data_IF_948326528100
#
_entry.id   IF_948326528100
#
_cell.length_a   1.000
_cell.length_b   1.000
_cell.length_c   1.000
_cell.angle_alpha   90.00
_cell.angle_beta   90.00
_cell.angle_gamma   90.00
#
_symmetry.space_group_name_H-M   'P 1'
#
loop_
_entity.id
_entity.type
_entity.pdbx_description
1 polymer ?
#
# COMPACT_ATOMS: atom_id res chain seq x y z
N UNK A 1 -1.16 -12.36 4.47
CA UNK A 1 -1.99 -13.24 3.51
C UNK A 1 -1.49 -14.42 2.97
N UNK A 2 -2.60 -15.35 2.54
CA UNK A 2 -2.29 -17.29 2.09
C UNK A 2 -2.74 -17.22 1.27
N UNK A 3 -3.75 -16.78 0.34
CA UNK A 3 -4.51 -16.94 -1.03
C UNK A 3 -4.90 -15.38 -1.18
N UNK A 4 -4.97 -15.35 -2.72
CA UNK A 4 -6.17 -14.29 -3.03
C UNK A 4 -7.68 -14.90 -2.29
N UNK A 5 -8.11 -13.68 -2.18
CA UNK A 5 -9.81 -13.91 -1.92
C UNK A 5 -10.13 -14.01 -3.34
N UNK A 6 -11.42 -15.06 -3.07
CA UNK A 6 -12.61 -15.37 -4.14
C UNK A 6 -12.96 -13.93 -4.54
N UNK A 7 -13.93 -13.38 -5.72
CA UNK A 7 -14.70 -12.38 -5.99
C UNK A 7 -16.11 -12.90 -6.13
N UNK A 8 -16.91 -12.01 -4.88
CA UNK A 8 -18.48 -12.11 -5.14
C UNK A 8 -18.79 -12.87 -4.43
N UNK A 9 -17.87 -13.82 -3.21
CA UNK A 9 -18.64 -14.90 -2.55
C UNK A 9 -17.96 -14.12 -0.24
N UNK A 10 -19.26 -14.57 -0.06
CA UNK A 10 -18.51 -14.51 1.82
C UNK A 10 -17.91 -15.23 1.98
N UNK A 11 -16.63 -14.72 2.76
CA UNK A 11 -15.72 -15.38 3.38
C UNK A 11 -16.00 -15.20 5.20
N UNK A 12 -15.52 -16.25 5.86
CA UNK A 12 -15.92 -16.54 7.03
C UNK A 12 -14.79 -15.51 7.85
N UNK A 13 -15.06 -15.64 8.83
CA UNK A 13 -13.98 -14.63 9.91
C UNK A 13 -14.40 -15.45 11.12
N UNK A 14 -13.09 -15.75 12.04
CA UNK A 14 -13.12 -16.71 12.87
C UNK A 14 -12.15 -16.03 13.84
N UNK A 15 -12.28 -16.31 15.18
CA UNK A 15 -11.46 -16.18 16.23
C UNK A 15 -10.55 -17.00 16.11
N UNK A 16 -8.91 -16.67 15.68
CA UNK A 16 -8.31 -17.43 15.86
C UNK A 16 -6.56 -16.41 17.15
N UNK A 17 -6.67 -17.45 18.08
CA UNK A 17 -6.06 -16.64 19.39
C UNK A 17 -6.37 -15.61 19.78
N UNK A 18 -5.36 -14.46 19.84
CA UNK A 18 -5.00 -13.09 20.14
C UNK A 18 -5.81 -12.17 18.86
N UNK A 19 -6.16 -12.90 17.62
CA UNK A 19 -6.10 -12.13 16.26
C UNK A 19 -7.61 -13.18 15.94
N UNK A 20 -7.61 -12.94 14.21
CA UNK A 20 -8.73 -13.21 13.54
C UNK A 20 -7.84 -14.23 12.60
N UNK A 21 -9.11 -15.13 11.84
CA UNK A 21 -8.74 -15.69 10.29
C UNK A 21 -9.68 -15.62 9.54
N UNK A 22 -9.68 -15.25 8.33
CA UNK A 22 -10.51 -14.91 7.06
C UNK A 22 -10.56 -16.32 6.12
N UNK A 23 -11.01 -17.27 6.33
CA UNK A 23 -11.81 -18.26 5.17
C UNK A 23 -12.50 -18.07 4.07
N UNK A 24 -12.47 -19.30 3.14
CA UNK A 24 -13.12 -20.09 1.92
C UNK A 24 -13.05 -21.33 1.97
N UNK A 25 -14.08 -21.87 2.62
CA UNK A 25 -14.15 -23.00 3.20
C UNK A 25 -13.02 -23.23 4.12
N UNK A 26 -12.45 -24.18 3.69
CA UNK A 26 -11.48 -24.91 4.29
C UNK A 26 -10.54 -24.11 3.62
N UNK A 27 -9.97 -23.08 2.90
CA UNK A 27 -9.08 -22.27 2.46
C UNK A 27 -8.48 -21.39 3.16
N UNK A 28 -7.38 -21.25 3.79
CA UNK A 28 -7.21 -19.79 4.59
C UNK A 28 -6.37 -18.68 3.81
N UNK A 29 -7.42 -17.45 3.73
CA UNK A 29 -7.36 -16.38 2.71
C UNK A 29 -6.49 -15.64 3.32
N UNK A 30 -6.48 -15.02 4.97
CA UNK A 30 -5.86 -14.55 5.88
C UNK A 30 -6.03 -14.48 7.07
N UNK A 31 -4.83 -14.40 7.80
CA UNK A 31 -4.74 -14.15 9.20
C UNK A 31 -4.34 -12.37 9.89
N UNK A 32 -5.25 -11.76 10.40
CA UNK A 32 -4.57 -10.30 10.78
C UNK A 32 -4.67 -10.85 12.84
N UNK A 33 -3.47 -9.86 13.03
CA UNK A 33 -3.38 -10.45 14.97
C UNK A 33 -2.98 -8.61 15.24
N UNK A 34 -2.95 -8.32 16.20
CA UNK A 34 -2.52 -7.04 17.27
C UNK A 34 -0.75 -7.34 16.66
N UNK A 35 -0.47 -6.30 17.12
CA UNK A 35 1.30 -6.41 16.72
C UNK A 35 1.39 -5.31 17.70
N UNK A 36 2.67 -5.12 18.27
CA UNK A 36 3.46 -4.11 19.27
C UNK A 36 3.61 -3.09 18.27
N UNK A 37 3.32 -1.58 18.89
CA UNK A 37 3.84 -0.32 18.04
C UNK A 37 4.79 -0.64 17.40
N UNK A 38 4.14 0.45 16.26
CA UNK A 38 5.63 0.36 14.90
C UNK A 38 6.43 1.77 15.35
N UNK A 39 7.37 1.69 15.25
CA UNK A 39 8.98 3.09 15.21
C UNK A 39 7.93 3.67 14.30
N UNK A 40 8.10 4.83 14.62
CA UNK A 40 7.53 6.39 13.80
C UNK A 40 8.67 6.62 13.08
N UNK A 41 8.54 6.92 11.41
CA UNK A 41 9.33 7.07 10.77
C UNK A 41 10.38 8.46 11.27
N UNK A 42 11.39 8.20 10.51
CA UNK A 42 12.43 9.30 11.21
C UNK A 42 12.29 10.15 10.12
N UNK A 43 11.65 10.43 8.86
CA UNK A 43 12.26 11.34 7.70
C UNK A 43 10.78 12.52 7.94
N UNK A 44 11.71 13.54 7.41
CA UNK A 44 10.47 14.71 7.26
C UNK A 44 9.53 14.43 5.83
N UNK A 45 8.19 14.46 5.47
CA UNK A 45 7.93 14.19 4.66
C UNK A 45 7.76 15.11 3.64
N UNK A 46 7.66 15.13 2.24
CA UNK A 46 7.61 16.32 1.48
C UNK A 46 6.35 16.94 1.14
N UNK A 47 6.12 18.03 0.98
CA UNK A 47 5.36 18.76 0.57
C UNK A 47 4.01 18.33 -0.22
N UNK A 48 2.73 17.98 0.09
CA UNK A 48 1.74 18.06 -0.90
C UNK A 48 2.41 18.04 -2.67
N UNK A 49 2.64 19.40 -3.03
CA UNK A 49 3.10 20.15 -4.31
C UNK A 49 4.52 19.41 -4.66
N UNK A 50 5.04 19.15 -4.21
CA UNK A 50 6.23 18.17 -4.54
C UNK A 50 5.78 16.54 -4.36
N UNK A 51 4.92 15.97 -3.98
CA UNK A 51 4.58 14.30 -3.98
C UNK A 51 3.28 14.57 -5.21
N UNK A 52 2.52 15.62 -5.20
CA UNK A 52 2.19 15.54 -7.02
C UNK A 52 2.89 16.24 -8.14
N UNK A 53 3.57 16.58 -8.22
CA UNK A 53 4.92 16.77 -9.19
C UNK A 53 5.94 15.51 -9.56
N UNK A 54 6.24 14.69 -8.43
CA UNK A 54 6.63 13.42 -8.70
C UNK A 54 5.99 12.72 -9.55
N UNK A 55 4.49 12.43 -8.77
CA UNK A 55 3.41 11.75 -9.13
C UNK A 55 3.36 11.95 -10.80
N UNK A 56 3.92 12.60 -11.73
CA UNK A 56 3.46 12.71 -13.45
C UNK A 56 4.83 11.94 -13.87
N UNK A 57 6.15 11.23 -12.88
CA UNK A 57 7.19 10.15 -13.30
C UNK A 57 6.32 9.04 -12.79
N UNK A 58 4.65 8.83 -12.40
CA UNK A 58 4.30 7.44 -11.88
C UNK A 58 4.71 6.38 -12.46
N UNK A 59 5.46 5.52 -12.65
CA UNK A 59 6.13 4.57 -13.51
C UNK A 59 4.04 3.48 -13.90
N UNK A 60 3.55 3.19 -13.02
CA UNK A 60 2.27 2.36 -13.91
C UNK A 60 1.44 3.26 -14.39
N UNK A 61 1.76 4.93 -14.94
CA UNK A 61 1.22 5.10 -15.89
C UNK A 61 1.24 4.95 -17.46
N UNK A 62 2.18 3.84 -17.34
CA UNK A 62 2.85 3.38 -18.84
C UNK A 62 3.02 1.95 -18.50
N UNK A 63 3.08 1.65 -17.22
CA UNK A 63 3.10 0.07 -17.41
C UNK A 63 2.98 -0.44 -16.06
N UNK A 64 1.73 -0.86 -15.83
CA UNK A 64 1.05 -1.09 -14.58
C UNK A 64 0.85 -2.44 -14.29
N UNK A 65 1.73 -3.56 -13.31
CA UNK A 65 1.57 -4.66 -13.19
C UNK A 65 -0.11 -5.07 -12.63
N UNK A 66 -0.43 -4.45 -11.78
CA UNK A 66 -2.30 -4.17 -11.24
C UNK A 66 -3.18 -3.18 -11.72
N UNK A 67 -3.19 -3.11 -13.04
CA UNK A 67 -3.79 -1.54 -13.23
C UNK A 67 -5.30 -1.54 -13.12
N UNK A 68 -5.68 -2.33 -12.02
CA UNK A 68 -7.00 -2.47 -11.73
C UNK A 68 -6.68 -2.40 -10.06
N UNK A 69 -5.90 -2.25 -9.60
CA UNK A 69 -5.42 -2.02 -7.97
C UNK A 69 -6.55 -0.96 -7.36
N UNK A 70 -6.72 -1.34 -6.42
CA UNK A 70 -7.93 -0.11 -5.53
C UNK A 70 -6.99 1.33 -5.43
N UNK A 71 -5.94 0.99 -4.83
CA UNK A 71 -4.76 2.03 -4.61
C UNK A 71 -4.11 2.86 -5.02
N UNK A 72 -3.54 2.00 -5.88
CA UNK A 72 -2.57 3.03 -7.68
C UNK A 72 -3.07 2.63 -7.83
N UNK A 73 -4.25 1.95 -9.03
CA UNK A 73 -4.26 1.33 -10.04
C UNK A 73 -4.84 2.76 -11.10
N UNK A 74 -4.49 2.23 -12.72
CA UNK A 74 -5.03 3.33 -13.80
C UNK A 74 -6.27 3.04 -14.69
N UNK A 75 -6.62 1.98 -14.31
CA UNK A 75 -7.64 1.39 -14.70
C UNK A 75 -9.02 1.57 -14.32
N UNK A 76 -8.99 2.35 -13.15
CA UNK A 76 -10.30 2.13 -12.45
C UNK A 76 -10.51 3.34 -11.59
N UNK A 77 -11.73 3.99 -11.29
CA UNK A 77 -11.88 5.65 -11.33
C UNK A 77 -12.71 5.47 -9.89
N UNK A 78 -13.19 4.68 -9.27
CA UNK A 78 -13.14 4.18 -7.78
C UNK A 78 -11.88 4.31 -6.24
N UNK A 79 -11.12 3.52 -7.55
CA UNK A 79 -10.08 3.63 -6.31
C UNK A 79 -9.40 5.85 -5.84
N UNK A 80 -8.39 4.98 -5.01
CA UNK A 80 -7.52 6.22 -4.46
C UNK A 80 -6.59 7.01 -5.09
N UNK A 81 -6.65 6.26 -6.65
CA UNK A 81 -5.71 7.09 -7.34
C UNK A 81 -4.07 7.52 -7.23
N UNK A 82 -3.80 6.88 -6.36
CA UNK A 82 -2.36 7.33 -6.01
C UNK A 82 -1.39 6.84 -6.93
N UNK A 83 -0.32 7.93 -6.89
CA UNK A 83 0.89 7.85 -7.75
C UNK A 83 1.93 7.73 -7.01
N UNK A 84 2.48 7.08 -7.02
CA UNK A 84 3.82 6.68 -5.61
C UNK A 84 4.94 6.77 -6.72
N UNK A 85 5.48 7.79 -6.73
CA UNK A 85 6.83 8.58 -7.62
C UNK A 85 8.06 8.63 -7.01
N UNK A 86 9.58 7.96 -7.29
CA UNK A 86 10.75 8.61 -6.23
C UNK A 86 10.70 10.05 -6.48
N UNK A 87 11.39 10.62 -5.07
CA UNK A 87 10.98 11.63 -4.75
C UNK A 87 12.63 12.38 -4.97
N UNK A 88 13.78 11.45 -5.74
CA UNK A 88 14.98 11.60 -6.46
C UNK A 88 16.38 12.23 -5.14
N UNK A 89 15.62 11.57 -3.69
CA UNK A 89 16.97 11.57 -2.71
C UNK A 89 17.54 10.53 -2.33
N UNK A 90 18.49 10.30 -2.09
CA UNK A 90 19.66 9.41 -1.42
C UNK A 90 19.05 8.51 -0.50
N UNK A 91 17.79 8.79 -0.22
CA UNK A 91 16.96 7.60 0.65
C UNK A 91 16.29 6.41 -0.36
N UNK A 92 16.50 6.78 -1.87
CA UNK A 92 15.11 5.74 -2.50
C UNK A 92 13.62 5.84 -1.72
N UNK A 93 13.11 6.94 -1.25
CA UNK A 93 11.69 6.93 -0.59
C UNK A 93 10.85 7.59 -2.35
N UNK A 94 9.89 7.08 -2.06
CA UNK A 94 8.79 7.54 -2.89
C UNK A 94 7.73 8.50 -2.27
N UNK A 95 7.16 9.16 -3.16
CA UNK A 95 5.77 10.09 -2.49
C UNK A 95 4.59 10.13 -3.74
N UNK A 96 3.67 9.98 -2.86
CA UNK A 96 2.16 10.06 -3.00
C UNK A 96 1.30 11.14 -2.95
N UNK A 97 0.67 12.29 -3.83
CA UNK A 97 -0.02 13.24 -3.33
C UNK A 97 -1.30 11.99 -3.26
N UNK A 98 -2.50 12.47 -1.91
CA UNK A 98 -3.66 12.16 -2.17
C UNK A 98 -4.71 13.47 -1.29
N UNK A 99 -5.85 12.94 -1.88
CA UNK A 99 -6.81 14.01 -1.27
C UNK A 99 -7.87 12.67 -1.64
N UNK A 100 -8.23 12.17 0.32
CA UNK A 100 -9.21 11.82 0.40
C UNK A 100 -10.83 12.12 0.00
N UNK A 101 -11.16 10.84 -0.51
CA UNK A 101 -13.02 11.57 -1.25
C UNK A 101 -13.47 10.79 -0.08
N UNK A 102 -13.23 9.55 0.74
CA UNK A 102 -13.81 8.68 1.78
C UNK A 102 -13.20 8.49 2.50
N UNK A 103 -13.24 8.56 4.34
CA UNK A 103 -12.14 7.98 5.10
C UNK A 103 -12.99 6.68 5.69
N UNK A 104 -11.94 6.11 6.03
CA UNK A 104 -12.44 4.91 6.98
C UNK A 104 -11.23 4.11 7.25
N UNK A 105 -11.29 3.34 8.33
CA UNK A 105 -9.63 2.38 8.70
C UNK A 105 -9.53 1.48 7.85
N UNK A 106 -10.14 0.71 6.71
CA UNK A 106 -9.63 0.65 5.72
C UNK A 106 -9.01 0.96 4.10
N UNK A 107 -9.77 2.47 4.29
CA UNK A 107 -9.15 3.24 3.31
C UNK A 107 -8.00 3.72 3.36
N UNK A 108 -7.34 3.97 4.99
CA UNK A 108 -6.14 4.58 5.40
C UNK A 108 -5.24 3.52 5.42
N UNK A 109 -5.43 2.38 5.69
CA UNK A 109 -4.77 1.02 5.23
C UNK A 109 -4.28 0.59 3.76
N UNK A 110 -5.16 0.99 2.98
CA UNK A 110 -4.90 1.11 1.44
C UNK A 110 -4.39 2.58 0.97
N UNK A 111 -4.40 3.25 1.41
CA UNK A 111 -3.28 4.65 1.11
C UNK A 111 -1.34 4.04 1.65
N UNK A 112 -1.84 3.24 2.50
CA UNK A 112 -0.24 2.78 3.36
C UNK A 112 0.12 1.81 2.63
N UNK A 113 -0.77 0.99 1.84
CA UNK A 113 -0.25 -0.17 1.34
C UNK A 113 1.04 0.18 -0.36
N UNK A 114 0.42 0.21 -1.43
CA UNK A 114 0.89 0.26 -2.48
C UNK A 114 2.03 1.18 -2.95
N UNK A 115 2.23 2.37 -2.44
CA UNK A 115 3.57 3.20 -1.71
C UNK A 115 4.57 1.86 -2.04
N UNK A 116 4.61 1.62 -0.61
CA UNK A 116 5.47 0.62 -0.06
C UNK A 116 5.90 -0.63 -1.41
N UNK A 117 4.99 -1.18 -2.03
CA UNK A 117 5.72 -2.19 -2.79
C UNK A 117 6.49 -1.28 -4.09
N UNK A 118 5.94 0.26 -5.18
CA UNK A 118 6.59 1.09 -5.79
C UNK A 118 7.87 1.39 -5.05
N UNK A 119 8.07 1.88 -3.49
CA UNK A 119 9.13 1.75 -3.52
C UNK A 119 10.37 0.52 -3.39
N UNK A 120 9.69 -0.55 -2.54
CA UNK A 120 10.41 -1.83 -2.74
C UNK A 120 10.92 -2.39 -4.57
N UNK A 121 10.50 -1.55 -4.99
CA UNK A 121 10.71 -1.95 -7.22
C UNK A 121 9.53 -3.06 -7.79
N UNK A 122 8.28 -2.49 -7.51
CA UNK A 122 7.20 -3.46 -7.81
C UNK A 122 7.36 -3.29 -9.89
N UNK A 123 7.82 -1.81 -10.26
CA UNK A 123 7.88 -1.77 -11.65
C UNK A 123 8.75 -2.72 -12.26
N UNK A 124 8.73 -3.62 -13.42
CA UNK A 124 9.53 -4.59 -14.44
C UNK A 124 9.64 -6.00 -12.79
N UNK A 125 9.18 -6.05 -11.78
CA UNK A 125 9.13 -6.73 -10.80
C UNK A 125 7.60 -7.30 -10.33
N UNK A 126 6.71 -7.89 -10.68
CA UNK A 126 5.21 -8.01 -9.96
C UNK A 126 5.70 -8.71 -8.63
N UNK A 127 4.93 -7.68 -7.60
CA UNK A 127 4.96 -8.10 -6.40
C UNK A 127 3.74 -8.17 -5.38
N UNK A 128 3.24 -9.22 -5.11
CA UNK A 128 1.77 -9.36 -4.27
C UNK A 128 2.49 -8.56 -2.56
N UNK A 129 0.98 -8.27 -2.25
CA UNK A 129 1.84 -7.68 -0.71
C UNK A 129 1.28 -9.65 0.02
N UNK A 130 2.25 -9.96 1.01
CA UNK A 130 2.53 -11.08 1.50
C UNK A 130 1.98 -10.76 3.26
N UNK A 131 2.58 -9.54 3.74
CA UNK A 131 2.65 -9.38 5.11
C UNK A 131 2.96 -7.55 5.39
N UNK A 132 1.54 -7.05 5.90
CA UNK A 132 1.75 -5.77 6.15
C UNK A 132 0.73 -5.53 8.07
N UNK A 133 1.73 -4.87 8.50
CA UNK A 133 1.75 -4.16 9.69
C UNK A 133 1.66 -2.78 9.57
N UNK A 134 0.24 -2.36 9.81
CA UNK A 134 -0.36 -0.96 10.44
C UNK A 134 -0.62 -0.61 11.12
N UNK A 135 -0.47 0.79 11.60
CA UNK A 135 -0.75 1.57 12.83
C UNK A 135 -1.75 3.52 12.22
N UNK A 136 -3.17 3.43 12.31
CA UNK A 136 -3.36 4.75 12.25
C UNK A 136 -3.35 5.44 13.22
N UNK A 137 -3.13 6.33 13.89
CA UNK A 137 -2.91 7.43 14.92
C UNK A 137 -3.94 8.28 14.22
N UNK A 138 -4.72 8.86 13.26
CA UNK A 138 -5.03 9.71 13.32
C UNK A 138 -5.94 8.97 11.90
N UNK A 139 -7.21 9.22 11.21
CA UNK A 139 -7.90 9.33 10.07
C UNK A 139 -7.93 10.78 9.43
N UNK A 140 -7.34 11.28 8.39
CA UNK A 140 -7.75 12.49 7.61
C UNK A 140 -8.81 13.02 7.32
N UNK A 141 -9.08 14.08 6.75
CA UNK A 141 -10.70 14.56 6.89
C UNK A 141 -10.95 14.34 5.24
N UNK A 142 -12.31 14.34 5.00
CA UNK A 142 -12.38 14.45 3.24
C UNK A 142 -12.07 15.38 2.68
N UNK A 143 -11.26 14.98 1.58
CA UNK A 143 -11.36 16.60 0.64
C UNK A 143 -9.32 17.24 1.27
N UNK A 144 -8.41 16.57 2.74
CA UNK A 144 -7.87 17.43 3.00
C UNK A 144 -6.54 17.06 1.99
N UNK A 145 -5.38 17.42 2.00
CA UNK A 145 -4.63 17.46 1.24
C UNK A 145 -3.16 16.27 1.96
N UNK A 146 -2.91 15.30 1.78
CA UNK A 146 -2.44 14.73 2.45
C UNK A 146 -1.10 13.69 1.60
N UNK A 147 -0.10 13.34 2.53
CA UNK A 147 1.11 12.81 1.81
C UNK A 147 1.37 11.60 2.12
N UNK A 148 1.56 10.61 1.21
CA UNK A 148 1.41 9.23 1.39
C UNK A 148 3.20 8.99 1.23
N UNK A 149 4.59 8.80 2.55
CA UNK A 149 5.78 8.46 1.71
C UNK A 149 6.44 6.90 1.77
N UNK A 150 7.04 6.81 1.08
CA UNK A 150 7.25 4.95 1.52
C UNK A 150 9.03 4.65 0.95
N UNK A 151 9.48 3.84 2.07
CA UNK A 151 11.00 3.58 2.09
C UNK A 151 11.24 2.38 1.71
N UNK A 152 11.98 1.51 0.24
CA UNK A 152 12.79 0.74 0.49
C UNK A 152 13.56 0.15 2.08
N UNK A 153 13.14 -1.29 2.29
CA UNK A 153 13.71 -2.09 3.29
C UNK A 153 15.00 -3.28 2.58
N UNK A 154 14.99 -4.10 3.17
CA UNK A 154 15.82 -5.18 3.49
C UNK A 154 15.33 -6.06 1.88
N UNK A 155 16.19 -6.62 1.43
CA UNK A 155 15.51 -7.85 -0.04
C UNK A 155 16.42 -8.78 0.65
N UNK A 156 15.34 -9.93 0.57
CA UNK A 156 16.03 -11.60 0.00
C UNK A 156 15.47 -12.35 -0.04
N UNK A 157 16.10 -12.79 -1.41
CA UNK A 157 15.07 -14.04 -2.47
C UNK A 157 14.12 -13.19 -3.36
N UNK A 158 12.64 -13.88 -2.49
CA UNK A 158 11.75 -13.30 -3.79
C UNK A 158 11.19 -12.37 -2.39
N UNK A 159 11.16 -11.83 -1.60
CA UNK A 159 10.92 -11.36 -0.67
C UNK A 159 11.36 -9.89 -0.41
N UNK A 160 11.06 -8.74 -0.23
CA UNK A 160 11.27 -7.47 -0.35
C UNK A 160 10.57 -6.61 0.85
N UNK A 161 10.98 -6.07 1.32
CA UNK A 161 10.64 -5.27 2.88
C UNK A 161 10.33 -3.70 2.50
N UNK A 162 9.50 -2.95 2.64
CA UNK A 162 8.91 -1.69 2.83
C UNK A 162 8.36 -0.98 4.30
N UNK A 163 8.73 0.61 4.24
CA UNK A 163 8.14 0.53 5.02
C UNK A 163 6.96 2.17 4.40
N UNK A 164 6.06 3.10 4.87
CA UNK A 164 5.49 3.84 5.01
C UNK A 164 4.56 4.64 5.68
N UNK A 165 4.58 5.75 5.75
CA UNK A 165 3.60 6.97 6.32
C UNK A 165 2.91 7.87 5.69
N UNK A 166 1.42 8.01 6.36
CA UNK A 166 0.66 9.07 5.74
C UNK A 166 0.97 10.24 7.06
N UNK A 167 1.02 11.04 6.00
CA UNK A 167 1.15 12.45 6.89
C UNK A 167 0.11 13.47 6.63
N UNK A 168 -0.83 14.46 7.15
CA UNK A 168 -1.33 15.53 6.95
C UNK A 168 -0.80 16.67 6.31
N UNK A 169 -1.95 17.52 6.09
CA UNK A 169 -1.31 18.83 5.67
C UNK A 169 -0.13 19.74 6.35
N UNK A 170 -0.20 19.78 7.71
CA UNK A 170 0.80 20.24 8.36
C UNK A 170 2.44 19.36 8.67
N UNK A 171 2.40 18.21 8.11
CA UNK A 171 3.64 17.24 8.65
C UNK A 171 2.92 16.14 9.39
N UNK A 172 2.09 16.14 9.90
CA UNK A 172 1.52 15.38 11.79
C UNK A 172 1.71 14.09 10.61
N UNK A 173 2.18 13.45 11.46
CA UNK A 173 2.24 11.52 10.69
C UNK A 173 0.97 11.53 11.71
N UNK A 174 -0.50 10.68 10.73
CA UNK A 174 -1.61 10.33 10.82
C UNK A 174 -1.60 8.81 10.67
N UNK A 175 -0.52 7.71 10.45
CA UNK A 175 -0.13 6.52 9.88
C UNK A 175 0.87 6.03 9.70
N UNK A 176 1.29 4.72 10.02
CA UNK A 176 2.68 4.02 9.23
C UNK A 176 2.01 2.56 9.18
N UNK A 177 3.15 2.16 8.21
CA UNK A 177 3.00 0.71 8.07
C UNK A 177 4.31 0.07 7.48
N UNK A 178 4.44 -1.34 7.98
CA UNK A 178 5.83 -2.22 7.32
C UNK A 178 4.78 -3.24 6.71
N UNK A 179 5.51 -3.22 5.25
CA UNK A 179 4.99 -4.23 4.45
C UNK A 179 6.18 -5.71 4.19
N UNK A 180 5.74 -6.97 3.58
CA UNK A 180 6.38 -7.59 3.25
C UNK A 180 5.70 -8.09 1.53
N UNK A 181 6.57 -7.59 0.90
CA UNK A 181 6.27 -8.09 -0.81
C UNK A 181 6.72 -9.16 -1.50
N UNK A 182 6.19 -10.02 -1.82
CA UNK A 182 6.97 -11.26 -2.72
C UNK A 182 6.70 -11.42 -4.04
N UNK A 183 7.81 -11.42 -4.48
CA UNK A 183 7.65 -11.23 -6.06
C UNK A 183 7.25 -12.23 -6.62
N UNK A 184 6.42 -12.12 -7.79
CA UNK A 184 5.42 -13.23 -8.04
C UNK A 184 5.96 -13.66 -9.81
N UNK A 185 5.85 -14.45 -10.82
CA UNK A 185 5.94 -14.88 -12.38
C UNK A 185 5.15 -13.99 -12.47
N UNK A 186 5.47 -12.92 -13.63
CA UNK A 186 4.94 -11.83 -14.56
C UNK A 186 3.77 -12.78 -15.21
N UNK A 187 4.06 -14.22 -15.48
CA UNK A 187 3.24 -14.93 -16.21
C UNK A 187 2.05 -15.50 -15.27
N UNK A 188 2.16 -15.52 -14.05
CA UNK A 188 0.92 -15.45 -13.25
C UNK A 188 -0.05 -14.34 -12.81
N UNK A 189 0.33 -12.92 -13.04
CA UNK A 189 -0.27 -11.87 -13.43
C UNK A 189 -0.96 -11.93 -14.26
N UNK A 190 -2.22 -12.35 -14.15
CA UNK A 190 -3.05 -12.29 -15.33
C UNK A 190 -3.89 -10.77 -15.35
N UNK A 191 -3.58 -10.10 -16.58
CA UNK A 191 -4.24 -9.18 -16.96
C UNK A 191 -5.83 -9.10 -17.12
N UNK A 192 -6.30 -8.56 -16.04
CA UNK A 192 -8.07 -8.44 -15.96
C UNK A 192 -8.29 -7.92 -17.46
N UNK A 193 -9.07 -8.73 -18.33
CA UNK A 193 -9.12 -8.92 -19.60
C UNK A 193 -10.14 -6.94 -19.78
N UNK A 194 -9.98 -6.45 -20.75
CA UNK A 194 -10.56 -5.40 -21.20
C UNK A 194 -12.02 -5.93 -21.47
#
# INVERSE_FOLDING_TARGET
LSAPPPLEIDLQIEPDGDGVRLTDGDTLVAVANLSEPLPRPSGTPVTFAEARAVGSAYEGLTEHPFSTCFSCGTAREDGLGLRPAAVGDDTGAYAAAWVPREVSVPIGWAALDCPGGWSAGIAGRPMVLGTMTAQLFALPEVGQECVVMAWPGASSGRRFESSSALYGPSGELLGAARAVWIAVNPAAVRPVGR
#
